data_IF_629467495873
#
_entry.id   IF_629467495873
#
_cell.length_a   1.000
_cell.length_b   1.000
_cell.length_c   1.000
_cell.angle_alpha   90.00
_cell.angle_beta   90.00
_cell.angle_gamma   90.00
#
_symmetry.space_group_name_H-M   'P 1'
#
loop_
_entity.id
_entity.type
_entity.pdbx_description
1 polymer ?
#
# COMPACT_ATOMS: atom_id res chain seq x y z
N UNK A 1 -11.06 -12.13 3.71
CA UNK A 1 -10.49 -13.12 2.38
C UNK A 1 -11.14 -12.25 1.60
N UNK A 2 -10.34 -11.46 1.06
CA UNK A 2 -10.85 -10.62 -0.44
C UNK A 2 -10.47 -12.00 -1.40
N UNK A 3 -11.61 -12.72 -1.92
CA UNK A 3 -11.89 -13.22 -3.15
C UNK A 3 -11.32 -12.55 -4.33
N UNK A 4 -9.94 -12.67 -4.75
CA UNK A 4 -8.89 -12.05 -5.38
C UNK A 4 -9.23 -12.85 -6.84
N UNK A 5 -10.23 -12.24 -7.08
CA UNK A 5 -10.54 -12.96 -8.66
C UNK A 5 -9.40 -13.06 -9.74
N UNK A 6 -8.90 -14.15 -9.76
CA UNK A 6 -7.56 -14.50 -10.75
C UNK A 6 -8.47 -14.81 -11.89
N UNK A 7 -8.44 -13.60 -13.33
CA UNK A 7 -8.63 -14.21 -14.04
C UNK A 7 -7.61 -15.19 -15.05
N UNK A 8 -8.09 -16.33 -14.84
CA UNK A 8 -7.17 -17.30 -15.51
C UNK A 8 -8.14 -17.94 -16.88
N UNK A 9 -7.32 -17.77 -18.31
CA UNK A 9 -8.31 -18.62 -18.96
C UNK A 9 -7.74 -19.70 -18.81
N UNK A 10 -9.08 -20.44 -19.35
CA UNK A 10 -9.01 -22.12 -19.57
C UNK A 10 -8.15 -21.95 -20.22
N UNK A 11 -7.40 -22.62 -19.85
CA UNK A 11 -5.97 -23.20 -21.21
C UNK A 11 -4.71 -22.99 -21.21
N UNK A 12 -4.77 -22.25 -20.09
CA UNK A 12 -2.87 -20.78 -19.80
C UNK A 12 -1.91 -22.40 -19.48
N UNK A 13 -1.13 -22.33 -19.87
CA UNK A 13 0.07 -22.95 -19.77
C UNK A 13 0.49 -22.23 -17.99
N UNK A 14 1.26 -23.13 -17.49
CA UNK A 14 1.06 -23.06 -16.24
C UNK A 14 3.01 -21.24 -16.16
N UNK A 15 3.79 -21.78 -17.54
CA UNK A 15 4.79 -20.57 -17.58
C UNK A 15 3.85 -19.55 -17.93
N UNK A 16 2.95 -18.96 -18.71
CA UNK A 16 2.01 -18.04 -19.11
C UNK A 16 1.52 -16.76 -17.25
N UNK A 17 1.07 -18.15 -17.05
CA UNK A 17 0.70 -17.99 -15.57
C UNK A 17 2.00 -17.06 -14.93
N UNK A 18 3.17 -18.13 -14.45
CA UNK A 18 4.37 -17.33 -14.19
C UNK A 18 4.84 -15.77 -14.70
N UNK A 19 4.70 -15.93 -16.20
CA UNK A 19 4.85 -14.28 -16.45
C UNK A 19 4.51 -13.32 -16.45
N UNK A 20 2.53 -13.95 -16.05
CA UNK A 20 2.30 -12.96 -15.62
C UNK A 20 2.16 -12.06 -14.17
N UNK A 21 2.68 -13.59 -13.42
CA UNK A 21 2.85 -12.90 -11.71
C UNK A 21 3.85 -12.22 -11.94
N UNK A 22 4.92 -12.43 -12.52
CA UNK A 22 6.74 -11.87 -12.80
C UNK A 22 6.68 -10.41 -13.88
N UNK A 23 5.53 -10.12 -14.26
CA UNK A 23 5.03 -8.78 -14.90
C UNK A 23 4.76 -7.98 -13.41
N UNK A 24 3.95 -8.10 -12.99
CA UNK A 24 2.87 -7.82 -12.06
C UNK A 24 3.84 -7.41 -10.70
N UNK A 25 4.71 -8.08 -10.49
CA UNK A 25 5.68 -7.94 -9.42
C UNK A 25 6.78 -7.19 -9.85
N UNK A 26 7.01 -6.76 -11.34
CA UNK A 26 8.22 -5.74 -11.38
C UNK A 26 7.86 -4.70 -12.28
N UNK A 27 6.18 -4.42 -12.39
CA UNK A 27 5.65 -3.87 -12.80
C UNK A 27 5.97 -1.93 -12.14
N UNK A 28 6.62 -1.99 -10.97
CA UNK A 28 7.18 -0.91 -10.04
C UNK A 28 8.39 -0.09 -10.96
N UNK A 29 8.88 -1.17 -11.41
CA UNK A 29 9.93 -0.82 -12.17
C UNK A 29 10.02 0.11 -13.86
N UNK A 30 8.70 -0.23 -14.36
CA UNK A 30 8.01 0.40 -15.46
C UNK A 30 7.16 1.68 -15.07
N UNK A 31 6.91 1.75 -13.55
CA UNK A 31 6.23 3.05 -13.49
C UNK A 31 6.87 3.96 -13.14
N UNK A 32 8.26 3.59 -12.72
CA UNK A 32 9.27 4.86 -12.43
C UNK A 32 9.78 5.20 -14.01
N UNK A 33 9.44 4.27 -14.41
CA UNK A 33 9.76 5.00 -15.88
C UNK A 33 9.06 5.46 -16.40
N UNK A 34 8.23 5.57 -16.51
CA UNK A 34 6.65 6.27 -17.28
C UNK A 34 6.51 8.06 -16.45
N UNK A 35 7.27 7.46 -14.74
CA UNK A 35 6.95 8.84 -14.14
C UNK A 35 8.08 9.44 -15.08
N UNK A 36 9.06 9.74 -14.93
CA UNK A 36 10.29 10.16 -15.70
C UNK A 36 9.94 10.39 -17.05
N UNK A 37 9.32 9.51 -17.69
CA UNK A 37 8.95 9.80 -19.17
C UNK A 37 7.94 11.12 -19.21
N UNK A 38 6.93 10.88 -18.47
CA UNK A 38 5.29 12.35 -18.52
C UNK A 38 6.55 13.55 -18.88
N UNK A 39 7.64 13.46 -17.34
CA UNK A 39 8.11 15.30 -17.07
C UNK A 39 9.68 15.14 -17.51
N UNK A 40 9.74 13.96 -19.05
CA UNK A 40 10.37 14.63 -20.31
C UNK A 40 9.87 15.57 -21.46
N UNK A 41 10.58 16.82 -22.18
CA UNK A 41 10.17 17.66 -22.92
C UNK A 41 10.15 16.43 -24.37
N UNK A 42 11.36 15.91 -24.83
CA UNK A 42 11.87 15.09 -25.29
C UNK A 42 11.82 13.62 -24.79
N UNK A 43 10.46 13.25 -25.57
CA UNK A 43 9.93 11.52 -25.21
C UNK A 43 11.15 10.97 -25.53
N UNK A 44 12.00 9.94 -25.10
CA UNK A 44 12.68 9.24 -25.10
C UNK A 44 12.32 7.32 -25.47
N UNK A 45 10.96 7.18 -25.04
CA UNK A 45 10.42 6.00 -25.05
C UNK A 45 9.52 5.68 -26.46
N UNK A 46 10.12 4.70 -27.38
CA UNK A 46 9.50 4.56 -28.76
C UNK A 46 8.15 3.84 -28.86
N UNK A 47 8.14 3.38 -27.80
CA UNK A 47 6.55 2.83 -27.03
C UNK A 47 6.32 2.41 -25.61
N UNK A 48 5.46 2.95 -25.11
CA UNK A 48 5.34 2.48 -23.57
C UNK A 48 3.59 1.72 -23.28
N UNK A 49 3.19 0.41 -22.99
CA UNK A 49 2.39 -0.15 -23.07
C UNK A 49 2.12 -1.34 -21.83
N UNK A 50 0.88 -1.21 -21.37
CA UNK A 50 0.34 -2.14 -20.26
C UNK A 50 -1.24 -3.73 -21.68
N UNK A 51 -0.43 -4.62 -21.19
CA UNK A 51 -1.37 -5.68 -21.57
C UNK A 51 -2.56 -5.69 -20.43
N UNK A 52 -3.57 -5.54 -20.50
CA UNK A 52 -4.81 -5.47 -19.69
C UNK A 52 -5.62 -6.99 -20.04
N UNK A 53 -6.35 -7.41 -19.32
CA UNK A 53 -7.34 -9.01 -19.25
C UNK A 53 -8.99 -8.15 -19.08
N UNK A 54 -9.75 -8.09 -19.88
CA UNK A 54 -11.07 -7.78 -20.29
C UNK A 54 -11.71 -8.76 -19.99
N UNK A 55 -12.55 -9.04 -18.75
CA UNK A 55 -13.65 -9.97 -18.35
C UNK A 55 -14.84 -9.57 -19.82
N UNK A 56 -15.34 -10.59 -20.61
CA UNK A 56 -16.14 -11.12 -20.98
C UNK A 56 -17.51 -12.04 -20.79
N UNK A 57 -18.56 -12.39 -21.34
CA UNK A 57 -19.76 -13.03 -20.74
C UNK A 57 -19.43 -14.44 -20.80
N UNK A 58 -19.56 -14.83 -19.44
CA UNK A 58 -18.59 -16.19 -18.82
C UNK A 58 -19.57 -17.44 -19.48
N UNK A 59 -20.55 -16.91 -19.64
CA UNK A 59 -21.88 -18.28 -19.61
C UNK A 59 -22.09 -18.58 -21.79
N UNK A 60 -21.15 -17.55 -22.24
CA UNK A 60 -20.96 -18.10 -23.47
C UNK A 60 -19.89 -18.65 -23.93
N UNK A 61 -19.52 -20.13 -24.73
CA UNK A 61 -19.27 -20.89 -24.92
C UNK A 61 -18.35 -20.47 -26.15
N UNK A 62 -18.61 -19.49 -27.01
CA UNK A 62 -18.04 -19.36 -28.22
C UNK A 62 -17.30 -18.36 -28.05
N UNK A 63 -16.88 -17.43 -26.71
CA UNK A 63 -16.11 -16.72 -26.91
C UNK A 63 -15.38 -16.37 -25.68
N UNK A 64 -13.94 -16.14 -25.71
CA UNK A 64 -13.32 -16.40 -24.14
C UNK A 64 -13.82 -15.79 -23.06
N UNK A 65 -13.05 -16.33 -21.74
CA UNK A 65 -13.16 -15.79 -20.62
C UNK A 65 -13.15 -14.51 -20.53
N UNK A 66 -12.07 -14.12 -21.02
CA UNK A 66 -11.39 -12.92 -21.59
C UNK A 66 -11.13 -12.16 -22.90
N UNK A 67 -10.22 -11.13 -23.17
CA UNK A 67 -9.85 -10.40 -23.95
C UNK A 67 -8.60 -10.08 -23.62
N UNK A 68 -7.58 -9.82 -24.23
CA UNK A 68 -6.41 -9.40 -23.57
C UNK A 68 -5.88 -8.65 -24.52
N UNK A 69 -5.75 -6.94 -24.32
CA UNK A 69 -5.41 -6.23 -24.93
C UNK A 69 -4.27 -5.42 -24.42
N UNK A 70 -4.00 -4.75 -25.58
CA UNK A 70 -2.80 -3.62 -25.75
C UNK A 70 -3.07 -2.03 -24.86
N UNK A 71 -2.60 -1.24 -24.27
CA UNK A 71 -3.37 -0.16 -23.44
C UNK A 71 -2.02 0.86 -23.49
N UNK A 72 -2.18 2.21 -24.03
CA UNK A 72 -0.88 2.89 -24.36
C UNK A 72 -1.22 4.27 -23.16
N UNK A 73 -0.61 5.37 -22.97
CA UNK A 73 -0.88 6.37 -22.34
C UNK A 73 -1.29 6.17 -20.86
N UNK A 74 -0.13 5.47 -20.40
CA UNK A 74 -0.22 4.84 -18.79
C UNK A 74 -0.42 5.70 -17.68
N UNK A 75 -1.57 5.72 -17.30
CA UNK A 75 -1.66 6.31 -15.75
C UNK A 75 -1.98 5.32 -14.75
N UNK A 76 -1.58 5.63 -13.60
CA UNK A 76 -1.55 4.61 -12.35
C UNK A 76 -1.57 4.98 -10.70
N UNK A 77 -2.80 5.04 -10.66
CA UNK A 77 -2.80 5.74 -9.08
C UNK A 77 -2.32 4.55 -7.75
N UNK A 78 -2.10 3.24 -8.07
CA UNK A 78 -1.63 2.54 -6.84
C UNK A 78 -2.57 1.84 -6.75
N UNK A 79 -4.00 1.30 -7.34
CA UNK A 79 -4.75 0.55 -7.47
C UNK A 79 -5.31 0.51 -8.79
N UNK A 80 -5.62 1.64 -9.45
CA UNK A 80 -6.12 0.68 -11.09
C UNK A 80 -5.16 1.78 -11.95
N UNK A 81 -5.21 0.75 -13.15
CA UNK A 81 -4.75 1.54 -14.36
C UNK A 81 -5.32 2.14 -15.44
N UNK A 82 -5.24 3.22 -15.60
CA UNK A 82 -5.99 3.91 -16.69
C UNK A 82 -5.09 4.72 -17.62
N UNK A 83 -5.54 4.10 -19.17
CA UNK A 83 -5.10 4.53 -20.47
C UNK A 83 -5.74 4.44 -21.77
N UNK A 84 -5.18 4.24 -22.93
CA UNK A 84 -5.76 4.76 -23.77
C UNK A 84 -6.02 3.01 -24.85
N UNK A 85 -6.79 2.41 -25.39
CA UNK A 85 -6.95 1.05 -26.06
C UNK A 85 -6.00 1.45 -27.20
N UNK A 86 -5.12 0.61 -27.67
CA UNK A 86 -4.29 0.56 -28.68
C UNK A 86 -5.13 -0.28 -29.74
N UNK A 87 -5.46 -1.35 -29.46
CA UNK A 87 -5.76 -2.53 -30.84
C UNK A 87 -7.78 -2.52 -30.94
N UNK A 88 -7.77 -2.58 -31.60
CA UNK A 88 -9.97 -2.95 -31.56
C UNK A 88 -10.03 -4.50 -31.18
N UNK A 89 -11.05 -4.41 -29.99
CA UNK A 89 -11.27 -5.28 -29.51
C UNK A 89 -12.71 -6.29 -30.41
N UNK A 90 -12.03 -7.53 -30.59
CA UNK A 90 -12.46 -8.77 -30.82
C UNK A 90 -14.06 -9.05 -30.59
N UNK A 91 -13.96 -9.06 -29.45
CA UNK A 91 -14.89 -9.78 -28.74
C UNK A 91 -15.47 -9.27 -27.81
N UNK A 92 -14.86 -7.84 -26.99
CA UNK A 92 -15.29 -6.67 -26.01
C UNK A 92 -16.10 -5.84 -26.88
N UNK A 93 -17.25 -5.81 -27.96
CA UNK A 93 -17.69 -4.84 -29.57
C UNK A 93 -18.14 -3.77 -28.41
N UNK A 94 -18.74 -3.60 -27.00
CA UNK A 94 -18.71 -2.13 -26.14
C UNK A 94 -17.62 -1.41 -26.30
N UNK A 95 -16.07 -1.73 -26.38
CA UNK A 95 -14.82 -1.26 -26.84
C UNK A 95 -15.05 -0.55 -28.08
N UNK A 96 -13.73 0.30 -28.56
CA UNK A 96 -13.27 0.30 -29.61
C UNK A 96 -11.66 1.28 -29.38
N UNK A 97 -10.89 1.11 -30.34
CA UNK A 97 -9.61 1.23 -30.17
C UNK A 97 -9.76 3.15 -30.10
N UNK A 98 -8.69 3.51 -29.33
CA UNK A 98 -8.62 4.44 -29.02
C UNK A 98 -9.73 5.82 -27.56
N UNK A 99 -9.97 4.10 -27.57
CA UNK A 99 -11.15 4.56 -26.02
C UNK A 99 -10.11 4.51 -24.63
N UNK A 100 -10.74 5.51 -23.65
CA UNK A 100 -10.18 5.57 -22.51
C UNK A 100 -11.36 4.35 -21.53
N UNK A 101 -9.52 3.42 -21.02
CA UNK A 101 -9.84 2.29 -19.59
C UNK A 101 -9.68 2.91 -18.92
N UNK A 102 -10.68 1.98 -17.96
CA UNK A 102 -9.74 1.94 -16.64
C UNK A 102 -9.99 0.66 -15.47
N UNK A 103 -8.59 -0.31 -15.36
CA UNK A 103 -9.24 -1.26 -14.80
C UNK A 103 -8.06 -1.53 -13.17
N UNK A 104 -8.64 -2.25 -12.41
CA UNK A 104 -7.87 -2.68 -11.37
C UNK A 104 -6.76 -3.65 -11.66
N UNK A 105 -5.32 -3.00 -10.80
CA UNK A 105 -4.04 -3.49 -11.50
C UNK A 105 -4.00 -5.04 -11.40
N UNK A 106 -5.31 -5.67 -10.94
CA UNK A 106 -5.19 -7.11 -10.88
C UNK A 106 -5.54 -7.48 -12.19
N UNK A 107 -6.61 -6.49 -13.06
CA UNK A 107 -6.27 -6.81 -14.71
C UNK A 107 -4.99 -7.20 -15.48
N UNK A 108 -3.62 -6.52 -15.02
CA UNK A 108 -2.50 -6.78 -15.76
C UNK A 108 -1.97 -7.70 -15.78
N UNK A 109 -1.70 -7.93 -17.16
CA UNK A 109 -1.46 -9.13 -17.82
C UNK A 109 0.08 -9.03 -17.90
N UNK A 110 0.54 -7.70 -18.58
CA UNK A 110 1.64 -7.68 -19.13
C UNK A 110 2.18 -6.27 -18.94
N UNK A 111 3.42 -6.23 -19.09
CA UNK A 111 4.10 -4.32 -19.35
C UNK A 111 4.95 -4.40 -20.26
N UNK A 112 5.01 -3.52 -21.21
CA UNK A 112 6.86 -3.71 -21.94
C UNK A 112 6.90 -2.16 -21.90
N UNK A 113 7.95 -1.65 -22.11
CA UNK A 113 8.93 0.06 -22.92
C UNK A 113 9.50 -0.38 -23.97
N UNK A 114 9.72 0.59 -25.02
CA UNK A 114 10.85 0.29 -26.05
C UNK A 114 11.53 1.73 -25.90
N UNK A 115 13.10 1.15 -25.79
CA UNK A 115 13.99 2.78 -25.66
C UNK A 115 15.04 2.23 -26.93
N UNK A 116 15.04 2.79 -27.95
CA UNK A 116 16.10 2.53 -29.00
C UNK A 116 15.48 0.91 -30.03
N UNK A 117 14.82 0.93 -29.79
CA UNK A 117 14.13 -0.40 -30.36
C UNK A 117 14.41 -1.76 -29.52
N UNK A 118 15.05 -1.39 -28.39
CA UNK A 118 15.35 -2.76 -27.54
C UNK A 118 14.02 -2.53 -26.39
N UNK A 119 13.24 -3.83 -25.85
CA UNK A 119 12.16 -4.20 -25.07
C UNK A 119 12.49 -4.26 -24.06
N UNK A 120 12.14 -3.81 -22.99
CA UNK A 120 12.21 -4.29 -21.52
C UNK A 120 10.88 -4.52 -20.97
N UNK A 121 10.61 -5.60 -19.84
CA UNK A 121 9.55 -6.21 -20.07
C UNK A 121 8.92 -7.24 -20.63
N UNK A 122 8.09 -7.20 -21.22
CA UNK A 122 7.48 -8.12 -21.82
C UNK A 122 7.86 -9.45 -21.55
N UNK A 123 7.07 -9.86 -20.38
CA UNK A 123 7.30 -12.00 -19.69
C UNK A 123 6.63 -12.40 -20.86
N UNK A 124 5.24 -11.94 -20.72
CA UNK A 124 4.50 -12.96 -21.64
C UNK A 124 4.53 -12.91 -23.27
N UNK A 125 5.67 -11.97 -23.37
CA UNK A 125 5.87 -12.04 -24.73
C UNK A 125 7.33 -13.00 -24.89
N UNK A 126 7.72 -12.85 -24.11
CA UNK A 126 9.03 -13.82 -23.93
C UNK A 126 8.44 -15.31 -23.98
N UNK A 127 7.49 -15.32 -22.96
CA UNK A 127 6.84 -17.13 -22.55
C UNK A 127 6.30 -17.38 -24.34
N UNK A 128 5.89 -16.63 -24.64
CA UNK A 128 5.34 -16.83 -26.36
C UNK A 128 6.79 -17.51 -27.12
N UNK A 129 7.50 -16.65 -27.23
CA UNK A 129 8.96 -16.49 -27.94
C UNK A 129 9.43 -18.05 -27.31
N UNK A 130 9.86 -18.38 -26.09
CA UNK A 130 10.21 -19.70 -25.92
C UNK A 130 10.28 -21.13 -26.39
N UNK A 131 8.72 -21.26 -26.81
CA UNK A 131 7.98 -22.46 -27.85
C UNK A 131 8.22 -21.72 -29.16
N UNK A 132 8.97 -21.31 -29.46
CA UNK A 132 9.20 -20.52 -31.13
C UNK A 132 10.43 -21.12 -31.52
N UNK A 133 10.98 -22.02 -32.93
CA UNK A 133 12.07 -21.95 -33.77
C UNK A 133 12.85 -20.89 -33.54
N UNK A 134 14.15 -20.75 -33.14
CA UNK A 134 15.25 -19.56 -33.70
C UNK A 134 14.95 -18.69 -34.83
N UNK A 135 14.27 -19.60 -35.74
CA UNK A 135 13.43 -19.20 -37.59
C UNK A 135 12.57 -17.96 -37.18
N UNK A 136 11.93 -18.75 -35.84
CA UNK A 136 10.64 -18.14 -35.80
C UNK A 136 10.21 -17.27 -35.12
N UNK A 137 10.99 -16.88 -34.10
CA UNK A 137 11.49 -16.02 -33.51
C UNK A 137 12.45 -14.51 -33.96
N UNK A 138 13.16 -14.81 -34.56
CA UNK A 138 13.92 -14.05 -36.08
C UNK A 138 13.05 -13.21 -36.36
N UNK A 139 11.56 -13.79 -36.85
CA UNK A 139 10.50 -13.48 -38.23
C UNK A 139 9.46 -12.61 -36.98
N UNK A 140 9.08 -13.17 -36.06
CA UNK A 140 8.59 -12.16 -34.85
C UNK A 140 8.98 -11.35 -34.74
N UNK A 141 10.73 -10.73 -34.34
CA UNK A 141 11.26 -9.94 -33.84
C UNK A 141 11.13 -8.63 -35.10
N UNK A 142 11.13 -9.39 -36.45
CA UNK A 142 11.32 -8.58 -37.16
C UNK A 142 10.07 -7.78 -37.91
N UNK A 143 9.13 -8.53 -37.36
CA UNK A 143 7.63 -8.66 -38.13
C UNK A 143 7.37 -6.85 -37.14
N UNK A 144 7.81 -7.17 -35.89
CA UNK A 144 7.56 -5.96 -34.38
C UNK A 144 8.43 -4.94 -34.82
N UNK A 145 9.70 -5.19 -35.63
CA UNK A 145 10.39 -3.87 -35.86
C UNK A 145 11.55 -3.90 -34.07
N UNK A 146 11.38 -4.77 -33.41
CA UNK A 146 11.95 -4.65 -31.78
C UNK A 146 12.84 -5.83 -31.80
N UNK A 147 14.04 -5.29 -30.94
CA UNK A 147 14.30 -5.98 -30.38
C UNK A 147 14.25 -6.70 -28.78
N UNK A 148 13.88 -8.16 -28.77
CA UNK A 148 13.30 -8.74 -27.49
C UNK A 148 14.40 -9.31 -26.47
N UNK A 149 15.57 -9.30 -27.18
CA UNK A 149 16.82 -9.22 -26.75
C UNK A 149 16.89 -11.65 -26.57
N UNK A 150 17.89 -11.64 -25.76
CA UNK A 150 18.01 -13.38 -25.09
C UNK A 150 17.16 -14.00 -24.90
N UNK A 151 15.94 -15.06 -25.67
CA UNK A 151 14.95 -15.94 -24.94
C UNK A 151 15.07 -16.60 -23.99
N UNK A 152 14.18 -16.27 -23.17
CA UNK A 152 14.21 -16.59 -21.76
C UNK A 152 14.69 -15.63 -20.68
N UNK A 153 15.40 -14.33 -20.82
CA UNK A 153 15.91 -13.18 -20.12
C UNK A 153 14.88 -11.98 -20.66
N UNK A 154 14.69 -11.66 -19.26
CA UNK A 154 14.10 -10.33 -19.32
C UNK A 154 14.49 -9.07 -19.04
N UNK A 155 14.90 -8.54 -19.73
CA UNK A 155 15.86 -6.83 -19.39
C UNK A 155 13.74 -5.59 -18.60
N UNK A 156 14.23 -5.23 -17.30
CA UNK A 156 13.46 -4.64 -17.06
C UNK A 156 13.80 -2.94 -16.75
N UNK A 157 15.13 -2.66 -16.86
CA UNK A 157 15.59 -1.56 -16.29
C UNK A 157 17.09 -1.17 -17.15
N UNK A 158 17.26 -0.48 -18.07
CA UNK A 158 18.50 -0.28 -18.59
C UNK A 158 19.56 -0.23 -18.42
N UNK A 159 20.77 -1.16 -18.27
CA UNK A 159 21.84 -1.13 -17.76
C UNK A 159 22.20 0.86 -18.09
N UNK A 160 23.51 1.07 -17.49
CA UNK A 160 24.44 2.11 -17.62
C UNK A 160 25.31 1.41 -18.59
N UNK A 161 25.82 2.83 -19.65
CA UNK A 161 26.85 2.53 -20.97
C UNK A 161 28.14 1.53 -20.82
N UNK A 162 28.58 1.21 -19.38
CA UNK A 162 29.58 0.83 -18.40
C UNK A 162 28.76 -0.17 -17.99
N UNK A 163 28.00 -1.15 -17.62
CA UNK A 163 27.79 -2.10 -17.18
C UNK A 163 26.90 -3.11 -18.03
N UNK A 164 27.15 -4.12 -17.44
CA UNK A 164 26.45 -5.72 -18.12
C UNK A 164 24.67 -5.35 -17.66
N UNK A 165 23.74 -5.88 -18.42
CA UNK A 165 22.71 -5.52 -18.54
C UNK A 165 22.03 -6.67 -16.92
N UNK A 166 20.76 -6.25 -16.59
CA UNK A 166 20.40 -6.75 -15.41
C UNK A 166 19.22 -7.94 -16.12
N UNK A 167 19.95 -9.02 -16.09
CA UNK A 167 18.96 -9.86 -16.24
C UNK A 167 17.96 -11.03 -15.80
N UNK A 168 16.77 -11.26 -15.79
CA UNK A 168 16.03 -11.83 -14.85
C UNK A 168 15.39 -12.77 -16.17
N UNK A 169 15.23 -14.14 -15.17
CA UNK A 169 14.36 -14.92 -15.94
C UNK A 169 12.72 -14.87 -15.63
N UNK A 170 12.24 -15.22 -16.41
CA UNK A 170 10.91 -15.43 -16.72
C UNK A 170 10.16 -15.49 -15.83
N UNK A 171 9.96 -16.23 -14.71
CA UNK A 171 9.94 -16.73 -13.60
C UNK A 171 10.11 -16.24 -12.59
N UNK A 172 11.19 -15.70 -12.36
CA UNK A 172 11.88 -14.93 -11.17
C UNK A 172 11.74 -15.82 -9.74
N UNK A 173 12.61 -17.15 -10.16
CA UNK A 173 12.23 -18.30 -8.99
C UNK A 173 13.58 -18.64 -8.65
N UNK A 174 14.83 -18.11 -9.52
CA UNK A 174 16.22 -18.35 -9.16
C UNK A 174 16.72 -17.60 -7.68
N UNK A 175 18.00 -18.05 -7.46
CA UNK A 175 18.73 -17.35 -6.59
C UNK A 175 19.37 -15.88 -7.11
N UNK A 176 19.44 -16.19 -8.53
CA UNK A 176 20.20 -15.00 -9.03
C UNK A 176 19.33 -13.69 -9.58
N UNK A 177 17.49 -14.29 -9.60
CA UNK A 177 17.02 -13.25 -9.58
C UNK A 177 16.65 -12.62 -8.71
N UNK A 178 16.49 -13.24 -7.05
CA UNK A 178 16.38 -12.51 -6.14
C UNK A 178 17.23 -11.49 -5.48
N UNK A 179 18.52 -12.13 -5.81
CA UNK A 179 19.95 -10.84 -5.86
C UNK A 179 19.59 -9.99 -7.05
N UNK A 180 19.37 -9.93 -8.17
CA UNK A 180 19.15 -9.14 -9.39
C UNK A 180 18.08 -7.91 -9.14
N UNK A 181 16.86 -8.49 -8.76
CA UNK A 181 15.92 -7.64 -8.00
C UNK A 181 16.21 -6.98 -6.49
N UNK A 182 16.91 -7.46 -5.70
CA UNK A 182 18.02 -6.62 -4.42
C UNK A 182 18.25 -5.74 -4.68
N UNK A 183 19.38 -5.91 -6.01
CA UNK A 183 20.10 -4.80 -6.54
C UNK A 183 19.38 -4.06 -7.19
N UNK A 184 18.66 -4.36 -8.25
CA UNK A 184 17.55 -2.85 -8.75
C UNK A 184 17.00 -2.12 -7.99
N UNK A 185 16.38 -2.67 -6.88
CA UNK A 185 15.72 -2.26 -6.04
C UNK A 185 16.59 -0.97 -5.17
N UNK A 186 17.85 -1.13 -4.97
CA UNK A 186 18.82 -0.03 -4.40
C UNK A 186 19.08 0.88 -5.57
N UNK A 187 19.39 0.68 -6.88
CA UNK A 187 19.90 1.24 -7.92
C UNK A 187 18.48 2.17 -8.49
N UNK A 188 18.93 3.82 -8.43
CA UNK A 188 17.91 4.91 -8.37
C UNK A 188 18.33 4.97 -10.05
N UNK A 189 16.76 5.50 -10.57
CA UNK A 189 16.61 5.83 -11.83
C UNK A 189 18.04 7.23 -11.79
N UNK A 190 18.36 7.16 -12.70
CA UNK A 190 19.81 8.36 -12.98
C UNK A 190 18.93 9.74 -13.55
N UNK A 191 17.38 9.88 -13.59
CA UNK A 191 16.89 11.08 -13.48
C UNK A 191 16.75 11.83 -12.03
N UNK A 192 16.34 10.87 -11.31
CA UNK A 192 16.25 10.98 -9.79
C UNK A 192 17.49 10.98 -9.33
N UNK A 193 18.92 10.70 -9.78
CA UNK A 193 19.96 11.38 -9.12
C UNK A 193 20.63 12.48 -9.47
N UNK A 194 19.94 12.92 -10.80
CA UNK A 194 20.78 14.06 -11.66
C UNK A 194 19.38 14.56 -10.85
N UNK A 195 18.66 14.86 -10.76
CA UNK A 195 17.32 16.02 -10.04
C UNK A 195 17.22 16.17 -8.28
N UNK A 196 18.76 15.41 -7.90
CA UNK A 196 18.54 15.89 -6.28
C UNK A 196 18.55 17.36 -5.84
N UNK A 197 19.53 17.84 -6.40
CA UNK A 197 20.11 19.37 -6.02
C UNK A 197 19.43 20.12 -6.43
N UNK A 198 18.69 20.22 -7.81
CA UNK A 198 17.29 20.80 -8.21
C UNK A 198 15.90 20.92 -7.26
N UNK A 199 15.77 19.32 -6.64
CA UNK A 199 14.84 19.35 -5.70
C UNK A 199 15.14 20.54 -4.47
N UNK A 200 15.74 19.55 -3.59
CA UNK A 200 16.47 20.64 -2.56
C UNK A 200 16.49 22.18 -2.80
N UNK A 201 16.88 22.81 -3.72
CA UNK A 201 16.87 24.03 -4.23
C UNK A 201 15.38 25.01 -4.49
N UNK A 202 14.76 23.57 -5.32
CA UNK A 202 13.17 24.03 -5.46
C UNK A 202 12.08 23.79 -3.96
N UNK A 203 13.10 22.77 -2.77
CA UNK A 203 12.43 22.98 -1.75
C UNK A 203 12.49 23.97 -0.64
N UNK A 204 13.65 24.43 -0.87
CA UNK A 204 14.45 26.06 0.04
C UNK A 204 13.47 26.57 -0.14
N UNK A 205 13.85 27.15 -1.81
CA UNK A 205 12.50 28.56 -2.23
C UNK A 205 11.61 28.47 -2.14
N UNK A 206 10.61 27.14 -2.37
CA UNK A 206 9.21 26.88 -2.12
C UNK A 206 8.84 25.64 -1.07
N UNK A 207 8.87 26.02 0.25
CA UNK A 207 8.96 25.12 1.00
C UNK A 207 7.35 24.76 1.37
N UNK A 208 6.31 25.37 0.88
CA UNK A 208 4.77 25.19 1.22
C UNK A 208 4.35 23.70 -0.10
N UNK A 209 5.47 23.76 -0.81
CA UNK A 209 4.86 22.95 -2.10
C UNK A 209 4.94 21.38 -1.55
N UNK A 210 5.65 20.79 -0.56
CA UNK A 210 5.34 19.92 0.38
C UNK A 210 3.75 19.38 0.64
N UNK A 211 3.03 20.43 0.85
CA UNK A 211 1.21 20.21 1.20
C UNK A 211 1.13 20.95 -0.10
N UNK A 212 0.96 21.72 -0.75
CA UNK A 212 0.14 21.44 -2.10
C UNK A 212 -0.38 19.99 -2.62
N UNK A 213 -1.58 19.77 -2.98
CA UNK A 213 -1.98 19.23 -3.52
C UNK A 213 -2.25 19.31 -5.22
N UNK A 214 -1.95 18.30 -6.29
CA UNK A 214 -1.96 18.33 -7.27
C UNK A 214 -3.77 18.78 -8.01
N UNK A 215 -4.02 18.69 -8.99
CA UNK A 215 -5.23 19.05 -9.45
C UNK A 215 -5.88 17.19 -8.97
N UNK A 216 -5.20 16.36 -9.15
CA UNK A 216 -6.02 14.86 -9.26
C UNK A 216 -5.70 14.84 -7.35
N UNK A 217 -5.95 15.69 -6.56
CA UNK A 217 -5.55 15.42 -4.85
C UNK A 217 -4.46 14.87 -4.56
N UNK A 218 -3.51 15.09 -5.08
CA UNK A 218 -2.07 14.22 -4.76
C UNK A 218 -0.99 14.68 -4.46
N UNK A 219 -0.62 14.81 -3.13
CA UNK A 219 0.77 15.54 -2.78
C UNK A 219 2.10 15.34 -3.44
N UNK A 220 2.79 15.86 -3.76
CA UNK A 220 4.28 15.24 -4.48
C UNK A 220 4.47 14.20 -3.84
N UNK A 221 4.84 13.92 -2.47
CA UNK A 221 5.24 13.26 -1.70
C UNK A 221 4.95 11.59 -2.16
N UNK A 222 3.49 11.52 -2.39
CA UNK A 222 2.35 10.22 -2.78
C UNK A 222 2.83 9.91 -4.19
N UNK A 223 3.35 10.89 -5.27
CA UNK A 223 3.55 10.57 -6.58
C UNK A 223 4.90 10.01 -6.46
N UNK A 224 5.85 10.48 -5.71
CA UNK A 224 7.32 10.12 -5.56
C UNK A 224 7.36 8.88 -4.95
N UNK A 225 6.83 8.54 -3.54
CA UNK A 225 6.37 7.65 -3.00
C UNK A 225 6.06 6.38 -4.25
N UNK A 226 4.85 6.51 -4.83
CA UNK A 226 4.28 5.31 -5.87
C UNK A 226 5.33 5.05 -7.29
N UNK A 227 6.37 6.16 -7.52
CA UNK A 227 6.94 5.91 -8.75
C UNK A 227 8.47 5.13 -7.94
N UNK A 228 8.79 5.06 -6.84
CA UNK A 228 9.87 4.60 -6.36
C UNK A 228 11.19 5.73 -6.11
N UNK A 229 11.10 6.61 -6.05
CA UNK A 229 12.10 8.33 -6.41
C UNK A 229 12.60 8.36 -4.84
N UNK A 230 13.41 7.03 -4.30
CA UNK A 230 13.63 7.25 -3.27
C UNK A 230 14.62 8.41 -2.45
N UNK A 231 15.37 8.96 -3.62
CA UNK A 231 16.31 10.26 -3.03
C UNK A 231 15.53 11.52 -2.93
N UNK A 232 14.14 11.46 -4.25
CA UNK A 232 12.99 12.67 -3.70
C UNK A 232 12.08 12.44 -2.50
N UNK A 233 11.79 11.20 -2.16
CA UNK A 233 11.11 10.94 -0.77
C UNK A 233 11.99 11.48 0.22
N UNK A 234 13.25 11.08 0.03
CA UNK A 234 14.32 11.02 1.54
C UNK A 234 14.30 12.98 1.61
N UNK A 235 14.48 13.60 0.16
CA UNK A 235 14.36 14.83 0.20
C UNK A 235 13.23 15.40 0.93
N UNK A 236 12.10 15.40 0.57
CA UNK A 236 10.97 15.81 0.64
C UNK A 236 10.66 15.74 2.22
N UNK A 237 11.04 14.49 2.90
CA UNK A 237 10.89 14.18 4.57
C UNK A 237 11.54 14.59 4.79
N UNK A 238 12.80 14.88 4.98
CA UNK A 238 14.08 16.29 5.52
C UNK A 238 13.49 17.16 5.43
N UNK A 239 12.19 18.05 4.37
CA UNK A 239 11.87 19.09 4.42
C UNK A 239 10.44 18.94 5.51
N UNK A 240 9.87 18.15 5.95
CA UNK A 240 9.23 17.99 6.64
C UNK A 240 7.55 17.77 5.89
N UNK A 241 7.84 16.61 4.70
CA UNK A 241 6.63 16.51 3.90
C UNK A 241 5.82 15.21 4.87
N UNK A 242 4.68 15.30 5.16
CA UNK A 242 3.83 14.43 6.25
C UNK A 242 3.18 13.07 5.49
N UNK A 243 3.89 11.62 5.95
CA UNK A 243 3.87 10.75 5.07
C UNK A 243 2.55 10.04 5.47
N UNK A 244 1.61 10.58 6.57
CA UNK A 244 0.26 10.33 7.10
C UNK A 244 -0.58 10.99 6.48
N UNK A 245 -0.40 12.30 5.79
CA UNK A 245 -1.69 12.86 5.00
C UNK A 245 -2.36 12.21 3.54
N UNK A 246 -3.50 11.65 3.84
CA UNK A 246 -4.28 11.09 2.93
C UNK A 246 -3.90 12.34 1.62
N UNK A 247 -4.24 11.21 0.25
CA UNK A 247 -4.82 11.64 -0.91
C UNK A 247 -6.37 12.04 -1.03
N UNK A 248 -7.07 12.38 -2.07
CA UNK A 248 -7.90 11.96 -2.72
C UNK A 248 -8.60 10.27 -2.40
N UNK A 249 -8.20 9.19 -2.48
CA UNK A 249 -8.86 8.07 -2.22
C UNK A 249 -8.47 7.52 -0.90
N UNK A 250 -7.54 8.71 0.27
CA UNK A 250 -7.75 8.14 1.40
C UNK A 250 -5.99 7.25 1.56
N UNK A 251 -5.62 7.31 0.98
CA UNK A 251 -4.58 6.72 0.96
C UNK A 251 -3.24 7.15 1.41
N UNK A 252 -2.17 7.16 2.28
CA UNK A 252 -0.91 7.31 2.65
C UNK A 252 0.18 7.15 2.02
N UNK A 253 1.08 7.83 2.33
CA UNK A 253 2.77 7.50 1.22
C UNK A 253 2.90 6.06 2.02
N UNK A 254 2.91 5.45 3.08
CA UNK A 254 2.93 4.26 3.39
C UNK A 254 2.27 2.73 2.47
N UNK A 255 1.02 3.46 2.42
CA UNK A 255 0.02 2.69 2.04
C UNK A 255 0.44 2.15 0.02
N UNK A 256 0.67 3.50 -0.17
CA UNK A 256 1.14 3.60 -1.46
C UNK A 256 2.78 3.02 -2.18
N UNK A 257 3.30 3.04 -0.83
CA UNK A 257 4.74 2.60 -0.65
C UNK A 257 4.99 1.10 -1.29
N UNK A 258 3.87 0.37 0.15
CA UNK A 258 3.07 -1.04 -0.04
C UNK A 258 2.72 -1.67 -1.69
N UNK A 259 1.42 -1.01 -1.89
CA UNK A 259 1.20 -1.23 -2.71
C UNK A 259 2.05 -1.22 -4.17
N UNK A 260 2.61 -0.11 -4.23
CA UNK A 260 3.80 -0.48 -5.15
C UNK A 260 5.04 -1.44 -5.17
N UNK A 261 5.07 -2.00 -3.74
CA UNK A 261 5.99 -2.80 -3.42
C UNK A 261 7.46 -2.10 -3.37
N UNK A 262 7.73 -1.19 -2.55
CA UNK A 262 9.26 -0.51 -2.83
C UNK A 262 9.70 -0.43 -1.27
N UNK A 263 10.07 -1.78 -0.90
CA UNK A 263 10.34 -2.33 0.62
C UNK A 263 11.31 -1.25 1.46
N UNK A 264 12.11 -0.92 0.30
CA UNK A 264 13.58 0.54 0.96
C UNK A 264 12.53 1.41 1.43
N UNK A 265 11.24 1.78 0.41
CA UNK A 265 10.88 3.27 0.71
C UNK A 265 9.69 2.88 2.20
N UNK A 266 9.26 1.85 1.74
CA UNK A 266 8.22 1.78 3.34
C UNK A 266 9.30 1.43 4.56
N UNK A 267 10.53 0.77 4.92
CA UNK A 267 11.63 0.83 5.61
C UNK A 267 11.88 2.81 6.08
N UNK A 268 11.88 3.42 4.61
CA UNK A 268 11.95 5.05 5.11
C UNK A 268 11.18 5.45 5.77
N UNK A 269 10.19 4.88 5.49
CA UNK A 269 8.31 6.08 5.69
C UNK A 269 8.50 5.39 7.57
N UNK A 270 8.56 4.09 7.69
CA UNK A 270 8.55 3.70 9.17
C UNK A 270 9.66 4.10 9.87
N UNK A 271 10.59 5.19 9.31
CA UNK A 271 11.76 5.38 10.44
C UNK A 271 12.60 4.22 11.00
N UNK A 272 13.01 3.31 9.64
CA UNK A 272 13.36 1.88 10.11
C UNK A 272 14.75 1.97 9.36
N UNK A 273 14.76 2.76 7.92
CA UNK A 273 15.69 3.08 7.27
C UNK A 273 17.06 3.27 7.92
N UNK A 274 18.17 2.12 7.63
CA UNK A 274 19.39 2.77 8.65
C UNK A 274 20.20 4.03 7.49
N UNK A 275 20.10 3.93 6.36
CA UNK A 275 20.57 4.98 5.72
C UNK A 275 20.32 6.22 5.76
N UNK A 276 19.04 6.37 6.41
CA UNK A 276 18.36 7.74 6.65
C UNK A 276 18.42 8.32 7.51
N UNK A 277 19.21 9.84 7.81
CA UNK A 277 19.68 10.38 9.34
C UNK A 277 18.09 11.36 9.29
N UNK A 278 17.93 11.60 8.51
CA UNK A 278 16.44 12.95 8.89
C UNK A 278 15.41 12.60 9.38
N UNK A 279 14.68 13.91 9.87
CA UNK A 279 13.32 13.70 11.10
C UNK A 279 12.37 12.98 9.36
N UNK A 280 11.28 11.76 10.34
CA UNK A 280 10.61 11.63 9.75
C UNK A 280 8.80 12.15 10.59
N UNK A 281 8.72 13.71 10.12
CA UNK A 281 7.34 13.72 11.26
C UNK A 281 6.05 13.59 10.55
N UNK A 282 5.52 12.79 11.44
CA UNK A 282 4.12 12.48 11.71
C UNK A 282 3.31 13.52 12.12
N UNK A 283 2.59 14.11 11.29
CA UNK A 283 1.47 15.21 12.06
C UNK A 283 0.14 14.46 12.53
N UNK A 284 0.75 13.43 13.62
CA UNK A 284 -0.70 12.37 14.07
C UNK A 284 -1.16 14.04 15.21
N UNK A 285 -1.86 14.01 15.43
CA UNK A 285 -2.26 14.70 16.64
C UNK A 285 -2.04 13.27 18.04
N UNK A 286 -1.44 14.00 18.85
CA UNK A 286 -1.20 12.80 19.78
C UNK A 286 -2.50 12.75 21.01
N UNK A 287 -3.10 11.28 20.67
CA UNK A 287 -4.05 11.08 21.44
C UNK A 287 -3.99 10.73 23.00
N UNK A 288 -2.13 11.10 23.06
CA UNK A 288 -2.42 10.42 25.08
C UNK A 288 -2.73 11.60 25.69
N UNK A 289 -2.65 12.53 25.11
CA UNK A 289 -3.56 13.94 26.58
C UNK A 289 -4.53 13.64 26.43
N UNK A 290 -5.55 12.82 25.25
CA UNK A 290 -6.99 12.87 25.87
C UNK A 290 -7.15 11.77 26.75
N UNK A 291 -6.35 10.60 26.10
CA UNK A 291 -6.18 9.53 26.72
C UNK A 291 -5.79 10.01 28.64
N UNK A 292 -4.88 10.53 29.05
CA UNK A 292 -4.66 11.23 30.46
C UNK A 292 -5.69 11.38 31.13
N UNK A 293 -6.45 12.43 29.94
CA UNK A 293 -7.92 13.04 30.43
C UNK A 293 -8.59 12.26 31.19
N UNK A 294 -9.13 11.20 29.88
CA UNK A 294 -10.22 9.95 30.08
C UNK A 294 -9.64 9.16 31.41
N UNK A 295 -8.15 8.97 31.53
CA UNK A 295 -7.73 8.06 32.52
C UNK A 295 -8.27 8.66 34.50
N UNK A 296 -8.04 10.15 34.08
CA UNK A 296 -8.24 10.88 35.49
C UNK A 296 -9.10 11.43 35.67
N UNK A 297 -10.24 11.29 34.71
CA UNK A 297 -12.13 11.01 34.88
C UNK A 297 -12.32 9.77 35.53
N UNK A 298 -11.98 8.58 34.80
CA UNK A 298 -12.11 7.43 35.27
C UNK A 298 -11.91 6.90 36.57
N UNK A 299 -10.69 7.31 36.79
CA UNK A 299 -9.65 7.38 38.34
C UNK A 299 -10.99 7.87 39.11
N UNK A 300 -11.11 9.14 38.95
CA UNK A 300 -11.82 9.94 39.86
C UNK A 300 -13.31 9.67 40.17
N UNK A 301 -13.89 9.05 38.81
CA UNK A 301 -15.32 8.52 39.06
C UNK A 301 -15.15 6.93 39.59
N UNK A 302 -14.50 6.48 39.41
CA UNK A 302 -14.21 5.33 40.35
C UNK A 302 -14.27 5.37 42.04
N UNK A 303 -13.49 6.45 42.01
CA UNK A 303 -13.11 7.12 43.61
C UNK A 303 -14.31 7.37 44.23
N UNK A 304 -15.07 8.07 43.91
CA UNK A 304 -16.27 8.40 44.28
C UNK A 304 -17.65 7.34 43.76
N UNK A 305 -17.47 6.80 43.43
CA UNK A 305 -18.35 5.64 43.37
C UNK A 305 -18.20 4.45 44.46
N UNK A 306 -16.94 4.52 44.45
CA UNK A 306 -16.09 2.79 45.24
C UNK A 306 -15.90 3.90 47.10
N UNK A 307 -14.49 4.86 46.65
CA UNK A 307 -14.01 5.07 47.94
C UNK A 307 -14.34 6.21 48.64
N UNK A 308 -14.93 7.10 48.39
CA UNK A 308 -15.81 8.00 48.81
C UNK A 308 -17.17 7.14 49.82
N UNK A 309 -17.86 6.59 49.38
CA UNK A 309 -18.98 6.17 49.86
C UNK A 309 -18.28 4.97 51.24
N UNK A 310 -16.98 4.10 51.49
CA UNK A 310 -16.85 3.77 52.13
C UNK A 310 -15.78 4.73 53.05
N UNK A 311 -15.20 6.19 52.88
CA UNK A 311 -15.00 6.80 53.45
C UNK A 311 -15.88 7.21 54.51
N UNK A 312 -17.20 7.57 54.16
CA UNK A 312 -18.43 8.23 55.33
C UNK A 312 -19.08 6.73 56.29
N UNK A 313 -18.03 5.77 56.22
CA UNK A 313 -18.65 4.22 56.56
C UNK A 313 -18.24 4.24 57.53
N UNK A 314 -17.17 5.62 58.30
CA UNK A 314 -16.82 5.96 59.95
C UNK A 314 -17.80 6.68 60.99
N UNK A 315 -19.26 6.78 60.30
CA UNK A 315 -20.50 7.03 60.95
C UNK A 315 -21.56 6.31 60.43
N UNK A 316 -21.38 4.97 60.00
CA UNK A 316 -22.60 3.76 60.76
C UNK A 316 -23.65 3.80 59.80
N UNK A 317 -23.70 4.42 58.48
CA UNK A 317 -24.71 3.60 57.46
C UNK A 317 -24.12 2.72 56.70
N UNK A 318 -24.97 1.67 56.38
CA UNK A 318 -25.21 0.52 55.27
C UNK A 318 -24.65 1.18 53.57
N UNK A 319 -23.71 0.79 53.62
CA UNK A 319 -22.79 1.40 52.01
C UNK A 319 -24.06 0.03 51.02
N UNK A 320 -24.36 0.83 50.19
CA UNK A 320 -24.82 0.25 49.08
C UNK A 320 -23.20 1.00 48.01
N UNK A 321 -22.96 0.27 47.05
CA UNK A 321 -21.44 0.72 46.26
C UNK A 321 -22.57 1.09 44.74
N UNK A 322 -22.61 2.43 44.86
CA UNK A 322 -23.12 3.25 43.85
C UNK A 322 -23.84 2.43 42.47
N UNK A 323 -24.56 2.68 41.51
CA UNK A 323 -25.32 2.28 40.51
C UNK A 323 -23.85 1.59 39.54
N UNK A 324 -24.53 -0.12 39.24
CA UNK A 324 -23.59 -0.96 38.44
C UNK A 324 -23.54 -0.32 36.63
N UNK A 325 -24.11 0.96 36.46
CA UNK A 325 -24.27 1.59 35.18
C UNK A 325 -22.78 2.63 35.22
N UNK A 326 -23.14 2.90 36.53
CA UNK A 326 -21.69 4.26 36.85
C UNK A 326 -20.47 3.80 37.14
N UNK A 327 -20.49 2.09 37.70
CA UNK A 327 -19.22 1.49 37.74
C UNK A 327 -18.73 1.18 36.28
N UNK A 328 -19.61 0.60 35.45
CA UNK A 328 -19.02 0.40 34.11
C UNK A 328 -18.89 1.82 33.43
N UNK A 329 -19.68 2.78 33.51
CA UNK A 329 -19.28 3.65 32.41
C UNK A 329 -17.99 4.40 32.91
N UNK A 330 -17.72 4.42 34.47
CA UNK A 330 -16.13 4.61 35.00
C UNK A 330 -14.88 3.81 34.14
N UNK A 331 -14.66 2.27 34.58
CA UNK A 331 -13.98 1.66 34.28
C UNK A 331 -14.04 1.11 32.35
N UNK A 332 -15.14 1.65 31.78
CA UNK A 332 -15.43 2.30 30.18
C UNK A 332 -14.66 3.33 29.79
N UNK A 333 -14.65 4.49 30.42
CA UNK A 333 -13.55 5.63 30.12
C UNK A 333 -12.57 5.15 30.46
N UNK A 334 -11.86 4.26 32.02
CA UNK A 334 -10.83 4.20 32.28
C UNK A 334 -9.85 3.68 31.63
N UNK A 335 -10.54 2.20 30.70
CA UNK A 335 -10.08 1.33 29.47
C UNK A 335 -9.47 2.13 28.36
N UNK A 336 -10.67 3.26 27.77
CA UNK A 336 -10.60 4.50 26.80
C UNK A 336 -9.28 5.21 27.02
N UNK A 337 -8.76 5.55 27.93
CA UNK A 337 -8.49 6.28 28.53
C UNK A 337 -6.58 5.55 28.37
N UNK A 338 -6.25 4.20 29.23
CA UNK A 338 -5.42 3.74 28.86
C UNK A 338 -4.66 3.45 27.90
N UNK A 339 -5.96 2.84 26.25
CA UNK A 339 -5.49 2.31 25.13
C UNK A 339 -5.44 3.70 24.80
N UNK A 340 -5.57 4.71 24.74
CA UNK A 340 -5.74 6.59 24.18
C UNK A 340 -3.98 7.14 24.54
N UNK A 341 -3.54 6.51 26.05
CA UNK A 341 -2.68 6.96 26.85
C UNK A 341 -1.28 6.19 26.96
N UNK A 342 -1.79 5.15 26.81
CA UNK A 342 -0.39 4.32 26.73
C UNK A 342 0.91 4.28 24.96
N UNK A 343 0.04 5.52 24.49
CA UNK A 343 0.83 5.47 23.20
C UNK A 343 0.92 4.42 22.07
N UNK A 344 1.83 4.34 20.86
CA UNK A 344 1.54 4.32 20.23
C UNK A 344 1.73 2.60 19.62
N UNK A 345 1.54 1.20 20.69
CA UNK A 345 1.42 -0.09 19.95
C UNK A 345 -0.28 -0.39 19.56
N UNK A 346 -0.83 -0.18 20.60
CA UNK A 346 -1.92 -0.26 20.23
C UNK A 346 -2.56 0.78 18.97
N UNK A 347 -2.29 1.75 18.61
CA UNK A 347 -2.46 2.16 16.81
C UNK A 347 -1.87 1.90 16.36
N UNK A 348 0.01 1.32 16.10
CA UNK A 348 0.20 0.69 15.19
C UNK A 348 -0.47 -0.32 14.73
N UNK A 349 -1.02 -1.30 15.86
CA UNK A 349 -1.33 -2.58 15.69
C UNK A 349 -2.61 -1.99 14.95
N UNK A 350 -3.47 -0.82 15.33
CA UNK A 350 -4.51 -0.71 14.42
C UNK A 350 -4.65 -0.19 13.38
N UNK A 351 -3.28 0.60 12.99
CA UNK A 351 -2.85 1.17 11.36
C UNK A 351 -2.30 -0.33 10.45
N UNK A 352 -1.97 -1.71 11.18
CA UNK A 352 -1.33 -2.37 10.69
C UNK A 352 -2.88 -3.51 9.87
N UNK A 353 -4.29 -3.25 10.95
CA UNK A 353 -5.27 -3.73 10.15
C UNK A 353 -5.97 -2.95 9.22
N UNK A 354 -6.15 -3.50 7.76
CA UNK A 354 -7.14 -3.07 7.29
C UNK A 354 -8.55 -2.85 7.58
N UNK A 355 -8.55 -1.37 7.40
CA UNK A 355 -10.03 -1.32 7.81
C UNK A 355 -11.04 -1.44 7.45
N UNK A 356 -11.43 -2.90 6.84
CA UNK A 356 -12.23 -3.39 6.73
C UNK A 356 -13.11 -4.42 7.64
N UNK A 357 -14.98 -4.25 8.03
CA UNK A 357 -15.63 -4.64 8.18
C UNK A 357 -15.03 -5.86 9.70
N UNK A 358 -13.93 -6.37 9.79
CA UNK A 358 -13.76 -6.98 11.15
C UNK A 358 -12.92 -6.39 11.93
N UNK A 359 -12.33 -4.97 11.90
CA UNK A 359 -12.21 -4.37 13.11
C UNK A 359 -13.25 -4.24 14.31
N UNK A 360 -14.01 -3.60 13.29
CA UNK A 360 -15.51 -3.26 14.48
C UNK A 360 -16.05 -4.41 15.13
N UNK A 361 -15.81 -5.51 14.79
CA UNK A 361 -15.96 -6.71 15.61
C UNK A 361 -15.47 -7.13 16.37
N UNK A 362 -14.16 -6.76 16.50
CA UNK A 362 -13.17 -7.26 17.66
C UNK A 362 -12.84 -6.35 17.88
N UNK A 363 -13.29 -4.46 17.68
CA UNK A 363 -13.49 -3.58 18.87
C UNK A 363 -15.50 -4.10 19.77
N UNK A 364 -15.89 -4.29 19.13
CA UNK A 364 -17.40 -4.85 19.73
C UNK A 364 -17.20 -5.80 20.73
N UNK A 365 -16.28 -6.73 20.79
CA UNK A 365 -16.72 -7.89 20.96
C UNK A 365 -15.20 -7.80 22.12
N UNK A 366 -14.46 -6.57 22.68
CA UNK A 366 -13.48 -6.37 23.54
C UNK A 366 -14.34 -5.49 24.24
N UNK A 367 -15.36 -4.43 23.75
CA UNK A 367 -16.00 -3.87 24.67
C UNK A 367 -17.22 -4.59 25.48
N UNK A 368 -17.81 -5.71 24.90
CA UNK A 368 -18.95 -6.62 25.24
C UNK A 368 -17.79 -7.31 26.67
N UNK A 369 -16.60 -7.87 26.33
CA UNK A 369 -16.23 -8.54 27.57
C UNK A 369 -15.42 -7.89 28.42
N UNK A 370 -15.38 -6.40 28.23
CA UNK A 370 -15.18 -5.37 29.48
C UNK A 370 -16.13 -5.08 29.99
N UNK A 371 -17.02 -5.20 29.43
CA UNK A 371 -18.51 -4.70 30.20
C UNK A 371 -18.72 -6.04 30.95
N UNK A 372 -18.94 -6.98 30.42
CA UNK A 372 -18.90 -8.54 31.47
C UNK A 372 -18.23 -8.52 32.82
N UNK A 373 -16.92 -7.79 32.60
CA UNK A 373 -15.68 -8.11 33.48
C UNK A 373 -16.10 -6.77 34.68
N UNK A 374 -16.83 -5.70 34.32
CA UNK A 374 -17.05 -4.34 35.00
C UNK A 374 -17.87 -5.07 35.96
N UNK A 375 -19.16 -5.74 35.50
CA UNK A 375 -20.07 -5.95 36.41
C UNK A 375 -20.25 -7.25 37.58
N UNK A 376 -19.26 -8.04 36.96
CA UNK A 376 -18.90 -8.81 37.78
C UNK A 376 -17.56 -8.41 39.39
N UNK A 377 -16.83 -7.90 38.43
CA UNK A 377 -16.13 -6.80 39.84
C UNK A 377 -16.94 -5.95 40.50
N UNK A 378 -17.79 -5.41 40.11
CA UNK A 378 -18.47 -4.09 40.84
C UNK A 378 -19.66 -5.71 41.70
N UNK A 379 -19.99 -6.74 41.05
CA UNK A 379 -20.65 -7.86 42.14
C UNK A 379 -19.87 -7.86 43.20
N UNK A 380 -18.61 -8.64 43.05
CA UNK A 380 -17.44 -8.95 43.68
C UNK A 380 -17.54 -7.70 44.81
N UNK A 381 -16.88 -6.49 44.43
CA UNK A 381 -16.80 -5.61 45.60
C UNK A 381 -17.94 -5.11 46.28
N UNK A 382 -19.09 -5.44 45.82
CA UNK A 382 -20.56 -5.52 46.75
C UNK A 382 -20.22 -6.27 47.95
N UNK A 383 -20.03 -7.51 47.09
CA UNK A 383 -19.90 -8.92 48.43
C UNK A 383 -19.05 -8.67 48.95
N UNK A 384 -17.70 -8.14 48.86
CA UNK A 384 -16.78 -8.02 50.06
C UNK A 384 -16.88 -6.73 50.70
N UNK A 385 -17.63 -5.56 50.36
CA UNK A 385 -18.36 -4.70 50.96
C UNK A 385 -19.13 -4.77 52.31
N UNK A 386 -19.89 -5.85 52.02
CA UNK A 386 -21.26 -6.33 52.77
C UNK A 386 -20.74 -7.71 53.41
N UNK A 387 -19.89 -8.34 53.23
CA UNK A 387 -18.91 -9.48 54.03
C UNK A 387 -18.18 -8.94 54.78
N UNK A 388 -17.42 -7.82 54.74
CA UNK A 388 -16.58 -7.19 55.63
C UNK A 388 -17.22 -6.61 56.77
N UNK A 389 -18.58 -5.74 56.61
CA UNK A 389 -19.75 -4.90 57.53
C UNK A 389 -20.15 -5.86 58.67
N UNK A 390 -20.28 -7.15 57.86
CA UNK A 390 -20.82 -8.46 58.56
C UNK A 390 -20.13 -8.95 59.70
N UNK A 391 -18.89 -8.84 59.57
CA UNK A 391 -17.30 -9.76 60.10
C UNK A 391 -17.24 -8.61 61.12
N UNK A 392 -17.56 -7.34 61.10
CA UNK A 392 -17.13 -6.26 62.15
C UNK A 392 -18.35 -6.24 63.45
N UNK A 393 -19.33 -6.40 63.15
CA UNK A 393 -20.24 -6.78 64.07
C UNK A 393 -19.95 -7.54 65.16
#
# INVERSE_FOLDING_TARGET
>A
MSEHTIYSVKGESQELKAAVASARTTFKFFWRELSWESRRIVKCLDLAAVKLSFALDPDDPQIPAVENMWVGDVEFDGQTITGVLMNEPRWATSLQASDTVSLPFEALNDWMYVRNGHVYGGFTVDALRAGMTEDARDEHDRAWGLDFGTPGLVQVVPAADDQQPWLLSRNLDSAEDRQTLATLEHTEHPMALNMREKVEEGLQEHPHVIHDYDPAGWLMLHREVLAGNYPVVAALLRHGADPLAPNVHGQTSLALASAAGWPRIVALLQGNDPEYTGPVQSRGFPLWPIGFALMALGLGWLYYLVIYPLQETWGGRSVEIASSWGFLGAVMVLGYGIVSGTGPWYFRLRMRTPQWGGSRLLDLIALLIGAVIAFTLHDQLQHYVIGFHNSTR
#
